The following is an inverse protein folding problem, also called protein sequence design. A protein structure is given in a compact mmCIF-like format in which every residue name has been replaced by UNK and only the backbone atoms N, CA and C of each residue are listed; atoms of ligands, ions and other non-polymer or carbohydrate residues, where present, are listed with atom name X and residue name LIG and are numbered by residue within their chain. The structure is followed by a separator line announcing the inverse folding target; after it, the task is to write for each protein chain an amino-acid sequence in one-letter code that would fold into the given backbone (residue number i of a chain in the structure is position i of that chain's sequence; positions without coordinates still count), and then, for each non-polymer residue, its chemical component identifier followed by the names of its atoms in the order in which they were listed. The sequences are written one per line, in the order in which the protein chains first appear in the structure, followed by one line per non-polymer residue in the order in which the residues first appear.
data_IF_914876361341
#
_entry.id   IF_914876361341
#
_cell.length_a   1.000
_cell.length_b   1.000
_cell.length_c   1.000
_cell.angle_alpha   90.00
_cell.angle_beta   90.00
_cell.angle_gamma   90.00
#
_symmetry.space_group_name_H-M   'P 1'
#
loop_
_entity.id
_entity.type
_entity.pdbx_description
1 polymer ?
#
# COMPACT_ATOMS: atom_id res chain seq x y z
N UNK A 1 -22.44 7.04 -21.34
CA UNK A 1 -21.94 6.20 -20.72
C UNK A 1 -22.60 5.15 -19.64
N UNK A 2 -22.66 3.59 -20.41
CA UNK A 2 -23.39 2.82 -19.95
C UNK A 2 -22.41 1.33 -19.26
N UNK A 3 -22.95 1.10 -17.86
CA UNK A 3 -22.37 0.38 -17.05
C UNK A 3 -21.82 -0.92 -17.82
N UNK A 4 -22.73 -1.62 -18.49
CA UNK A 4 -22.81 -2.29 -19.79
C UNK A 4 -22.12 -2.67 -20.91
N UNK A 5 -21.74 -1.22 -21.22
CA UNK A 5 -21.89 -1.18 -23.15
C UNK A 5 -20.86 -2.06 -23.79
N UNK A 6 -21.17 -2.46 -24.76
CA UNK A 6 -20.59 -3.37 -25.68
C UNK A 6 -18.89 -3.33 -26.27
N UNK A 7 -18.59 -1.63 -26.28
CA UNK A 7 -17.69 -1.31 -26.67
C UNK A 7 -16.77 -0.20 -25.66
N UNK A 8 -15.40 -0.46 -25.34
CA UNK A 8 -14.27 0.47 -24.55
C UNK A 8 -14.66 1.85 -24.99
N UNK A 9 -14.58 2.91 -24.54
CA UNK A 9 -14.62 4.21 -24.11
C UNK A 9 -13.69 5.00 -23.93
N UNK A 10 -12.56 5.23 -24.74
CA UNK A 10 -11.25 5.83 -24.22
C UNK A 10 -11.28 7.29 -23.69
N UNK A 11 -11.18 7.58 -22.60
CA UNK A 11 -11.34 9.22 -22.09
C UNK A 11 -9.56 9.59 -21.54
N UNK A 12 -9.82 10.71 -20.85
CA UNK A 12 -8.41 11.18 -20.23
C UNK A 12 -8.22 10.28 -18.80
N UNK A 13 -9.16 9.43 -18.65
CA UNK A 13 -9.00 8.37 -17.30
C UNK A 13 -8.26 7.51 -17.44
N UNK A 14 -7.87 6.84 -16.49
CA UNK A 14 -6.71 5.44 -16.68
C UNK A 14 -7.38 4.57 -17.42
N UNK A 15 -9.21 4.09 -16.75
CA UNK A 15 -9.63 3.09 -16.69
C UNK A 15 -10.84 3.81 -18.16
N UNK A 16 -10.82 3.00 -19.20
CA UNK A 16 -12.34 3.18 -20.31
C UNK A 16 -13.25 2.61 -19.52
N UNK A 17 -14.44 3.96 -19.85
CA UNK A 17 -15.95 3.62 -19.72
C UNK A 17 -16.52 2.57 -21.02
N UNK A 18 -17.70 2.09 -21.16
CA UNK A 18 -18.27 1.69 -21.56
C UNK A 18 -19.57 2.06 -22.38
N UNK A 19 -19.38 1.55 -23.39
CA UNK A 19 -20.53 2.33 -24.79
C UNK A 19 -21.02 1.65 -25.60
N UNK A 20 -22.44 1.95 -25.82
CA UNK A 20 -23.05 0.82 -27.45
C UNK A 20 -22.46 1.15 -28.80
N UNK A 21 -22.12 1.86 -29.07
CA UNK A 21 -21.64 2.63 -30.44
C UNK A 21 -20.06 2.76 -30.35
N UNK A 22 -19.65 2.30 -31.66
CA UNK A 22 -17.97 2.29 -31.82
C UNK A 22 -18.06 3.64 -33.12
N UNK A 23 -16.57 4.08 -32.94
CA UNK A 23 -16.21 5.12 -33.98
C UNK A 23 -14.63 4.63 -34.70
N UNK A 24 -14.25 3.92 -34.41
CA UNK A 24 -13.17 3.21 -34.66
C UNK A 24 -12.51 1.40 -34.47
N UNK A 25 -12.90 1.24 -35.27
CA UNK A 25 -12.16 -0.39 -35.85
C UNK A 25 -10.79 -0.48 -36.10
N UNK A 26 -9.71 -0.64 -34.40
CA UNK A 26 -8.42 -0.61 -35.44
C UNK A 26 -7.46 -1.07 -34.15
N UNK A 27 -6.06 -1.16 -34.70
CA UNK A 27 -4.81 -0.98 -33.60
C UNK A 27 -4.79 0.08 -32.84
N UNK A 28 -4.51 0.47 -32.09
CA UNK A 28 -4.26 1.77 -31.55
C UNK A 28 -3.40 2.17 -30.02
N UNK A 29 -2.60 2.75 -30.57
CA UNK A 29 -2.12 3.26 -28.98
C UNK A 29 -2.97 4.56 -28.53
N UNK A 30 -3.57 4.80 -27.49
CA UNK A 30 -4.48 5.98 -26.85
C UNK A 30 -3.79 6.48 -26.08
N UNK A 31 -3.96 7.99 -26.31
CA UNK A 31 -3.07 8.90 -25.16
C UNK A 31 -3.70 9.88 -24.60
N UNK A 32 -3.97 9.79 -23.05
CA UNK A 32 -4.57 11.03 -22.62
C UNK A 32 -3.74 12.15 -22.64
N UNK A 33 -5.09 13.73 -23.69
CA UNK A 33 -4.05 14.41 -23.77
C UNK A 33 -4.47 16.06 -23.14
N UNK A 34 -4.95 15.48 -21.65
CA UNK A 34 -5.18 16.23 -20.73
C UNK A 34 -5.70 15.73 -19.49
N UNK A 35 -5.85 16.85 -18.32
CA UNK A 35 -5.86 16.47 -16.91
C UNK A 35 -5.27 15.72 -15.82
N UNK A 36 -5.65 15.04 -15.20
CA UNK A 36 -4.40 14.41 -13.75
C UNK A 36 -3.39 13.06 -14.66
N UNK A 37 -4.72 12.76 -15.89
CA UNK A 37 -3.74 11.67 -16.20
C UNK A 37 -2.83 12.38 -18.17
N UNK A 38 -2.51 13.46 -18.24
CA UNK A 38 -1.91 13.46 -19.25
C UNK A 38 -0.81 12.57 -19.34
N UNK A 39 -0.54 12.24 -20.54
CA UNK A 39 0.21 11.41 -21.32
C UNK A 39 0.54 9.87 -20.69
N UNK A 40 -0.98 9.27 -20.08
CA UNK A 40 -1.48 8.18 -19.65
C UNK A 40 -2.13 7.35 -21.20
N UNK A 41 -1.08 6.29 -21.33
CA UNK A 41 -1.17 5.26 -22.18
C UNK A 41 -2.22 3.77 -22.42
N UNK A 42 -3.22 3.83 -23.24
CA UNK A 42 -3.17 2.24 -23.44
C UNK A 42 -3.57 1.99 -24.72
N UNK A 43 -3.04 0.96 -25.09
CA UNK A 43 -3.14 -0.15 -26.23
C UNK A 43 -4.36 -1.06 -26.30
N UNK A 44 -5.14 -0.72 -27.66
CA UNK A 44 -5.93 -1.85 -27.74
C UNK A 44 -6.05 -1.71 -29.32
N UNK A 45 -6.54 -2.80 -29.23
CA UNK A 45 -6.84 -3.55 -30.93
C UNK A 45 -8.70 -4.15 -30.95
N UNK A 46 -9.33 -3.37 -31.84
CA UNK A 46 -10.65 -4.00 -32.19
C UNK A 46 -11.58 -2.47 -32.48
N UNK A 47 -12.96 -3.02 -31.81
CA UNK A 47 -13.73 -1.60 -31.78
C UNK A 47 -13.89 -0.73 -30.97
N UNK A 48 -13.40 0.41 -30.74
CA UNK A 48 -13.76 1.63 -29.29
C UNK A 48 -14.51 2.69 -30.03
N UNK A 49 -14.30 3.50 -28.95
CA UNK A 49 -14.93 5.38 -29.17
C UNK A 49 -13.92 5.77 -28.37
N UNK A 50 -13.75 6.81 -28.66
CA UNK A 50 -12.67 7.91 -28.08
C UNK A 50 -13.24 9.15 -27.75
N UNK A 51 -12.67 9.78 -26.47
CA UNK A 51 -13.61 11.23 -26.39
C UNK A 51 -12.06 12.15 -27.32
N UNK A 52 -12.95 13.47 -27.44
CA UNK A 52 -12.15 14.37 -28.25
C UNK A 52 -10.85 14.92 -27.80
N UNK A 53 -10.32 14.51 -26.56
CA UNK A 53 -9.04 14.80 -25.80
C UNK A 53 -8.11 13.74 -26.07
N UNK A 54 -8.86 12.62 -26.20
CA UNK A 54 -8.03 11.24 -26.21
C UNK A 54 -7.28 11.25 -27.69
N UNK A 55 -5.88 11.28 -28.23
CA UNK A 55 -4.97 10.88 -29.18
C UNK A 55 -4.99 9.91 -29.26
N UNK A 56 -5.53 8.86 -30.63
CA UNK A 56 -5.12 7.92 -31.14
C UNK A 56 -4.04 7.91 -32.20
N UNK A 57 -3.35 7.06 -32.02
CA UNK A 57 -1.74 6.50 -32.89
C UNK A 57 -2.66 5.41 -33.76
N UNK A 58 -2.42 4.95 -34.73
CA UNK A 58 -2.93 4.27 -35.40
C UNK A 58 -2.22 4.24 -36.98
N UNK A 59 -2.40 3.11 -37.59
CA UNK A 59 -2.04 2.95 -39.13
C UNK A 59 -0.77 2.88 -39.00
N UNK A 60 -0.23 2.37 -38.61
CA UNK A 60 1.84 2.18 -38.15
C UNK A 60 2.33 1.83 -39.73
N UNK A 61 3.10 2.55 -39.35
CA UNK A 61 4.27 1.73 -40.55
C UNK A 61 4.68 0.54 -39.98
N UNK A 62 4.79 -0.50 -41.50
CA UNK A 62 5.11 -1.92 -41.46
C UNK A 62 6.52 -2.46 -40.60
N UNK A 63 7.69 -1.06 -40.69
CA UNK A 63 8.55 -1.03 -39.97
C UNK A 63 8.73 -0.43 -38.07
N UNK A 64 7.99 -0.72 -37.65
CA UNK A 64 7.26 -0.59 -36.41
C UNK A 64 6.32 -1.20 -35.46
N UNK A 65 7.15 -1.90 -34.87
CA UNK A 65 6.65 -3.22 -33.81
C UNK A 65 5.84 -1.86 -32.87
N UNK A 66 4.32 -2.44 -32.88
CA UNK A 66 3.75 -1.28 -32.11
C UNK A 66 3.82 -1.31 -30.15
N UNK A 67 3.88 -2.35 -30.16
CA UNK A 67 4.75 -2.88 -28.48
C UNK A 67 6.15 -2.05 -28.37
N UNK A 68 6.70 -1.87 -29.17
CA UNK A 68 8.22 -1.50 -28.93
C UNK A 68 7.72 0.34 -28.81
N UNK A 69 6.87 0.73 -29.72
CA UNK A 69 6.63 2.33 -29.40
C UNK A 69 5.70 2.40 -27.96
N UNK A 70 4.98 1.57 -27.91
CA UNK A 70 4.11 1.76 -26.97
C UNK A 70 4.66 1.56 -25.48
N UNK A 71 6.00 1.37 -25.03
CA UNK A 71 7.30 0.96 -24.01
C UNK A 71 7.95 1.95 -24.32
N UNK A 72 8.43 2.86 -25.52
CA UNK A 72 9.22 3.53 -25.84
C UNK A 72 8.46 4.92 -25.15
N UNK A 73 7.26 5.10 -25.65
CA UNK A 73 6.08 6.00 -25.35
C UNK A 73 6.10 6.21 -23.47
N UNK A 74 5.44 4.85 -23.27
CA UNK A 74 5.83 4.85 -21.22
C UNK A 74 6.97 5.56 -21.08
N UNK A 75 7.90 5.44 -21.00
CA UNK A 75 9.13 6.00 -20.86
C UNK A 75 9.14 7.18 -20.91
N UNK A 76 9.02 7.97 -22.43
CA UNK A 76 9.76 8.99 -22.50
C UNK A 76 8.59 10.12 -22.70
N UNK A 77 7.29 9.74 -22.78
CA UNK A 77 6.37 10.38 -23.05
C UNK A 77 5.98 11.31 -22.06
N UNK A 78 5.86 11.64 -20.90
CA UNK A 78 5.88 12.16 -19.84
C UNK A 78 6.82 13.27 -19.83
N UNK A 79 8.10 13.13 -19.30
CA UNK A 79 8.81 13.87 -19.51
C UNK A 79 9.24 14.82 -20.91
N UNK A 80 8.70 14.28 -21.82
CA UNK A 80 8.89 14.88 -22.92
C UNK A 80 7.54 15.78 -23.12
N UNK A 81 6.43 15.48 -22.34
CA UNK A 81 5.42 16.48 -22.09
C UNK A 81 5.44 17.75 -21.33
N UNK A 82 6.23 17.39 -19.85
CA UNK A 82 6.65 18.47 -18.98
C UNK A 82 7.79 19.42 -19.70
N UNK A 83 8.54 18.77 -20.64
CA UNK A 83 9.75 19.56 -20.92
C UNK A 83 8.99 20.80 -21.89
N UNK A 84 8.27 20.52 -22.63
CA UNK A 84 7.01 21.47 -23.89
C UNK A 84 6.38 21.99 -23.45
N UNK A 85 5.85 21.47 -22.23
CA UNK A 85 4.81 22.64 -21.59
C UNK A 85 4.78 24.15 -21.03
N UNK A 86 3.91 24.71 -21.15
CA UNK A 86 3.75 25.81 -20.42
C UNK A 86 4.10 26.25 -18.81
N UNK A 87 5.46 26.71 -18.52
CA UNK A 87 5.81 26.50 -16.92
C UNK A 87 4.19 27.22 -16.43
N UNK A 88 4.07 26.72 -15.51
CA UNK A 88 2.67 27.31 -14.56
C UNK A 88 1.17 27.23 -15.12
N UNK A 89 0.94 25.64 -15.68
CA UNK A 89 -0.04 24.99 -16.45
C UNK A 89 -0.25 24.11 -15.98
N UNK A 90 -1.30 23.90 -16.18
CA UNK A 90 -1.73 22.10 -16.14
C UNK A 90 -1.13 21.41 -17.60
N UNK A 91 -0.29 20.85 -17.49
CA UNK A 91 0.41 19.80 -18.60
C UNK A 91 -0.90 19.36 -19.70
N UNK A 92 -0.92 19.76 -20.88
CA UNK A 92 -1.35 19.51 -22.21
C UNK A 92 -0.96 18.72 -23.08
N UNK A 93 -1.37 17.85 -24.06
CA UNK A 93 -0.58 17.97 -25.25
C UNK A 93 -1.11 18.46 -26.28
N UNK A 94 -0.43 18.87 -27.29
CA UNK A 94 -1.14 19.37 -28.52
C UNK A 94 -0.35 18.35 -29.52
N UNK A 95 -1.10 18.46 -31.31
CA UNK A 95 -0.92 17.73 -32.02
C UNK A 95 0.40 17.89 -32.61
N UNK A 96 0.97 19.48 -32.32
CA UNK A 96 2.26 19.60 -32.98
C UNK A 96 3.88 18.72 -31.54
N UNK A 97 3.40 18.41 -30.57
CA UNK A 97 3.90 17.82 -29.41
C UNK A 97 4.10 16.40 -30.07
N UNK A 98 3.11 15.88 -30.58
CA UNK A 98 3.21 14.43 -30.77
C UNK A 98 3.83 14.12 -32.42
N UNK A 99 3.32 14.82 -33.22
CA UNK A 99 3.97 15.21 -34.42
C UNK A 99 5.20 15.19 -34.28
N UNK A 100 5.86 16.16 -33.33
CA UNK A 100 7.90 16.32 -33.19
C UNK A 100 8.36 15.17 -32.36
N UNK A 101 7.40 14.41 -31.80
CA UNK A 101 8.01 13.49 -30.85
C UNK A 101 8.96 12.75 -31.70
N UNK A 102 10.08 12.11 -31.12
CA UNK A 102 11.00 11.30 -32.08
C UNK A 102 11.46 10.42 -31.53
N UNK A 103 11.89 8.95 -31.91
CA UNK A 103 11.91 7.85 -30.88
C UNK A 103 12.79 7.04 -32.31
N UNK A 104 13.75 6.21 -31.15
CA UNK A 104 14.74 5.43 -32.21
C UNK A 104 14.11 4.63 -33.13
N UNK A 105 14.84 4.29 -34.39
CA UNK A 105 14.92 2.70 -35.31
C UNK A 105 16.06 2.27 -35.36
N UNK A 106 16.13 0.90 -34.88
CA UNK A 106 17.12 0.11 -34.41
C UNK A 106 17.52 -0.40 -36.29
N UNK A 107 18.78 0.14 -36.39
CA UNK A 107 19.22 -0.66 -38.13
C UNK A 107 18.13 -0.16 -39.16
N UNK A 108 18.11 1.47 -39.44
CA UNK A 108 17.02 1.73 -40.35
C UNK A 108 16.90 1.79 -42.02
N UNK A 109 18.24 1.06 -41.93
CA UNK A 109 18.36 0.19 -43.19
C UNK A 109 18.51 -0.85 -43.37
N UNK A 110 17.92 -1.75 -42.66
CA UNK A 110 17.68 -2.74 -42.89
C UNK A 110 16.42 -3.27 -41.88
N UNK A 111 15.24 -3.38 -42.67
CA UNK A 111 13.83 -3.39 -41.97
C UNK A 111 14.27 -4.73 -40.97
N UNK A 112 14.01 -5.54 -41.40
CA UNK A 112 14.14 -7.35 -41.15
C UNK A 112 14.95 -7.35 -39.82
N UNK A 113 15.84 -6.70 -39.87
CA UNK A 113 16.99 -6.55 -38.52
C UNK A 113 16.10 -5.65 -37.74
N UNK A 114 15.82 -4.81 -37.84
CA UNK A 114 14.62 -3.05 -36.69
C UNK A 114 13.79 -3.97 -36.88
N UNK A 115 12.86 -4.87 -37.02
CA UNK A 115 11.85 -5.51 -36.70
C UNK A 115 12.49 -6.24 -35.23
N UNK A 116 13.09 -7.16 -35.90
CA UNK A 116 14.19 -8.32 -34.98
C UNK A 116 14.54 -7.69 -33.75
N UNK A 117 14.71 -6.60 -33.27
CA UNK A 117 15.75 -5.81 -32.11
C UNK A 117 14.12 -5.33 -32.33
N UNK A 118 13.46 -4.93 -32.40
CA UNK A 118 12.61 -4.03 -31.50
C UNK A 118 11.35 -5.19 -31.01
N UNK A 119 11.33 -6.45 -31.60
CA UNK A 119 10.25 -7.19 -30.77
C UNK A 119 10.89 -8.30 -30.02
N UNK A 120 12.45 -8.67 -29.90
CA UNK A 120 13.19 -8.98 -28.97
C UNK A 120 13.38 -8.13 -27.80
N UNK A 121 13.31 -6.35 -27.70
CA UNK A 121 13.22 -5.62 -26.80
C UNK A 121 11.74 -5.70 -25.97
N UNK A 122 10.79 -6.11 -26.74
CA UNK A 122 9.49 -6.04 -26.35
C UNK A 122 9.29 -7.33 -25.47
N UNK A 123 9.84 -8.59 -25.88
CA UNK A 123 10.05 -9.71 -25.37
C UNK A 123 10.70 -9.95 -23.95
N UNK A 124 12.03 -9.39 -24.02
CA UNK A 124 12.48 -8.75 -22.44
C UNK A 124 11.22 -8.02 -21.66
N UNK A 125 11.17 -6.79 -21.65
CA UNK A 125 10.19 -5.95 -21.23
C UNK A 125 8.66 -6.15 -20.85
N UNK A 126 8.15 -7.31 -21.48
CA UNK A 126 6.76 -8.28 -21.30
C UNK A 126 7.26 -8.95 -20.27
N UNK A 127 8.58 -10.02 -20.19
CA UNK A 127 9.16 -10.65 -19.03
C UNK A 127 9.24 -10.44 -17.87
N UNK A 128 9.90 -8.97 -17.84
CA UNK A 128 9.93 -8.55 -16.84
C UNK A 128 8.55 -8.07 -16.12
N UNK A 129 7.84 -7.35 -16.74
CA UNK A 129 6.13 -6.75 -16.26
C UNK A 129 5.23 -7.98 -16.05
N UNK A 130 5.60 -9.27 -16.68
CA UNK A 130 4.66 -10.76 -16.14
C UNK A 130 5.36 -11.17 -14.85
N UNK A 131 6.60 -11.15 -15.19
CA UNK A 131 7.62 -11.50 -13.56
C UNK A 131 7.21 -10.47 -12.36
N UNK A 132 7.56 -9.75 -12.60
CA UNK A 132 7.15 -8.59 -11.33
C UNK A 132 5.60 -8.96 -10.86
N UNK A 133 4.51 -9.01 -12.06
CA UNK A 133 3.23 -8.97 -11.56
C UNK A 133 3.00 -10.61 -10.84
N UNK A 134 3.49 -11.31 -11.27
CA UNK A 134 3.46 -12.74 -10.80
C UNK A 134 3.80 -12.61 -8.91
N UNK A 135 5.00 -11.84 -9.16
CA UNK A 135 5.72 -12.11 -7.75
C UNK A 135 4.86 -11.01 -6.87
N UNK A 136 4.55 -10.16 -6.91
CA UNK A 136 3.43 -9.53 -6.76
C UNK A 136 2.59 -10.07 -6.24
N UNK A 137 1.91 -10.92 -7.03
CA UNK A 137 0.32 -11.56 -7.04
C UNK A 137 0.41 -13.02 -5.90
N UNK A 138 1.93 -13.46 -5.99
CA UNK A 138 2.26 -14.59 -4.83
C UNK A 138 2.26 -14.44 -3.35
N UNK A 139 3.36 -12.92 -3.33
CA UNK A 139 3.79 -12.60 -1.80
C UNK A 139 2.08 -12.07 -1.46
N UNK A 140 1.67 -10.91 -1.94
CA UNK A 140 -0.04 -10.76 -1.63
C UNK A 140 -0.58 -11.53 -1.17
N UNK A 141 -0.97 -12.63 -1.94
CA UNK A 141 -1.42 -14.45 -1.73
C UNK A 141 -0.88 -14.93 0.01
N UNK A 142 0.09 -15.28 -0.61
CA UNK A 142 1.22 -15.55 0.90
C UNK A 142 0.88 -14.42 2.28
N UNK A 143 0.79 -13.89 1.81
CA UNK A 143 0.89 -12.46 3.34
C UNK A 143 -1.07 -12.34 3.93
N UNK A 144 -1.78 -12.88 2.80
CA UNK A 144 -3.34 -12.82 3.09
C UNK A 144 -3.54 -14.06 3.52
N UNK A 145 -3.00 -15.12 3.39
CA UNK A 145 -2.87 -16.59 3.77
C UNK A 145 -2.33 -17.01 5.35
N UNK A 146 -1.42 -16.32 5.58
CA UNK A 146 -0.36 -15.86 6.98
C UNK A 146 -1.53 -15.32 7.92
N UNK A 147 -2.44 -13.96 7.47
CA UNK A 147 -3.05 -13.73 8.44
C UNK A 147 -3.64 -14.61 8.66
N UNK A 148 -4.77 -14.77 7.67
CA UNK A 148 -5.51 -15.67 7.87
C UNK A 148 -5.35 -16.97 8.46
N UNK A 149 -4.47 -17.04 8.72
CA UNK A 149 -3.64 -18.16 9.82
C UNK A 149 -3.75 -18.16 11.05
N UNK A 150 -2.74 -17.09 11.22
CA UNK A 150 -2.85 -16.24 12.13
C UNK A 150 -3.74 -15.57 13.10
N UNK A 151 -5.30 -15.51 12.41
CA UNK A 151 -6.04 -14.99 13.20
C UNK A 151 -6.42 -16.25 13.59
N UNK A 152 -7.27 -17.73 12.62
CA UNK A 152 -7.45 -18.44 13.30
C UNK A 152 -7.11 -19.33 14.85
N UNK A 153 -5.19 -19.84 14.77
CA UNK A 153 -4.68 -20.01 16.10
C UNK A 153 -4.56 -19.14 16.75
N UNK A 154 -4.86 -17.48 16.41
CA UNK A 154 -5.58 -16.73 17.58
C UNK A 154 -6.65 -17.13 18.40
N UNK A 155 -7.22 -17.08 17.83
CA UNK A 155 -8.82 -17.84 18.01
C UNK A 155 -8.74 -18.69 18.91
N UNK A 156 -8.40 -20.28 18.10
CA UNK A 156 -8.18 -21.13 18.96
C UNK A 156 -7.12 -21.43 20.79
N UNK A 157 -6.21 -20.58 20.17
CA UNK A 157 -5.29 -20.45 21.44
C UNK A 157 -5.84 -19.64 22.82
N UNK A 158 -6.73 -18.98 22.28
CA UNK A 158 -7.40 -17.65 23.00
C UNK A 158 -8.65 -17.68 23.81
N UNK A 159 -8.99 -18.87 23.20
CA UNK A 159 -10.56 -19.86 23.44
C UNK A 159 -10.67 -20.97 25.09
N UNK A 160 -11.42 -20.23 25.90
CA UNK A 160 -11.11 -21.48 26.93
C UNK A 160 -12.65 -21.67 27.49
N UNK A 161 -13.01 -22.62 27.59
CA UNK A 161 -14.02 -22.74 28.38
C UNK A 161 -14.46 -22.24 30.16
N UNK A 162 -15.67 -21.80 30.16
CA UNK A 162 -15.64 -21.05 31.67
C UNK A 162 -14.98 -21.66 33.13
N UNK A 163 -15.31 -23.01 32.89
CA UNK A 163 -14.66 -23.66 34.04
C UNK A 163 -13.41 -24.23 33.56
N UNK A 164 -12.56 -23.82 32.59
CA UNK A 164 -11.29 -24.46 32.91
C UNK A 164 -10.39 -23.75 33.03
N UNK A 165 -10.59 -22.25 33.12
CA UNK A 165 -9.47 -21.16 33.66
C UNK A 165 -9.89 -20.27 34.06
N UNK A 166 -9.22 -19.53 35.13
CA UNK A 166 -9.77 -18.15 35.89
C UNK A 166 -10.20 -16.99 35.03
N UNK A 167 -11.34 -16.75 35.02
CA UNK A 167 -12.00 -15.13 34.37
C UNK A 167 -11.55 -14.25 35.34
N UNK A 168 -11.00 -13.01 34.50
CA UNK A 168 -10.95 -11.77 35.20
C UNK A 168 -11.35 -10.73 33.98
N UNK A 169 -12.19 -9.31 35.38
CA UNK A 169 -12.08 -8.25 34.08
C UNK A 169 -10.58 -7.40 33.51
N UNK A 170 -10.46 -7.00 32.65
CA UNK A 170 -9.52 -6.17 32.20
C UNK A 170 -9.18 -5.34 33.90
N UNK A 171 -9.88 -4.26 34.37
CA UNK A 171 -9.55 -3.39 35.33
C UNK A 171 -9.14 -4.27 36.82
N UNK A 172 -9.11 -5.52 36.60
CA UNK A 172 -8.74 -5.98 38.14
C UNK A 172 -7.24 -6.69 37.59
N UNK A 173 -7.21 -6.68 36.81
CA UNK A 173 -5.54 -7.25 36.09
C UNK A 173 -4.42 -5.84 35.61
N UNK A 174 -4.99 -4.87 35.49
CA UNK A 174 -4.55 -3.84 34.12
C UNK A 174 -4.97 -2.73 34.53
N UNK A 175 -4.32 -1.50 34.52
CA UNK A 175 -4.55 0.38 34.74
C UNK A 175 -4.62 0.95 33.55
N UNK A 176 -5.08 1.94 33.31
CA UNK A 176 -4.62 3.27 32.59
C UNK A 176 -3.74 3.50 33.26
N UNK A 177 -2.38 4.67 32.63
CA UNK A 177 -1.17 5.01 33.12
C UNK A 177 -1.70 6.11 33.22
N UNK A 178 -1.14 6.54 34.68
CA UNK A 178 -1.66 7.79 35.24
C UNK A 178 -0.59 8.55 35.31
N UNK A 179 0.73 8.04 34.70
CA UNK A 179 1.93 8.26 34.63
C UNK A 179 2.03 9.67 33.57
N UNK A 180 2.73 10.95 33.57
CA UNK A 180 3.11 11.93 32.75
C UNK A 180 4.52 12.11 32.81
N UNK A 181 4.65 12.20 31.18
CA UNK A 181 5.85 12.71 30.84
C UNK A 181 5.82 14.43 30.20
N UNK A 182 6.99 15.09 30.09
CA UNK A 182 7.40 16.40 29.65
C UNK A 182 7.14 16.21 28.20
N UNK A 183 6.75 17.25 27.29
CA UNK A 183 7.09 17.53 25.63
C UNK A 183 8.31 17.54 25.54
N UNK A 184 9.48 18.12 26.54
CA UNK A 184 10.73 18.21 26.00
C UNK A 184 11.46 16.87 26.39
N UNK A 185 11.01 16.07 26.91
CA UNK A 185 11.24 14.52 26.93
C UNK A 185 10.85 13.77 25.85
N UNK A 186 10.39 14.34 24.83
CA UNK A 186 9.68 13.55 23.66
C UNK A 186 10.53 14.02 22.13
N UNK A 187 10.71 13.00 21.26
CA UNK A 187 11.32 12.96 20.02
C UNK A 187 10.18 12.51 19.15
N UNK A 188 10.74 12.30 17.78
CA UNK A 188 10.09 11.69 16.99
C UNK A 188 9.73 10.29 16.82
N UNK A 189 11.04 9.39 17.74
CA UNK A 189 11.07 7.97 18.24
C UNK A 189 9.92 7.37 19.32
N UNK A 190 9.84 8.31 20.44
CA UNK A 190 9.20 7.73 21.43
C UNK A 190 8.00 9.10 21.48
N UNK A 191 7.39 9.63 21.16
CA UNK A 191 5.98 10.12 21.13
C UNK A 191 5.40 9.44 19.93
N UNK A 192 4.32 8.36 20.67
CA UNK A 192 2.85 7.81 20.10
C UNK A 192 2.06 8.58 19.95
N UNK A 193 1.22 9.49 18.91
CA UNK A 193 0.14 9.81 18.52
C UNK A 193 -0.89 8.39 17.76
N UNK A 194 -2.49 8.93 18.08
CA UNK A 194 -2.97 8.14 17.28
C UNK A 194 -2.72 7.56 15.59
N UNK A 195 -1.93 8.85 15.12
CA UNK A 195 -1.84 8.59 13.55
C UNK A 195 -0.64 7.64 13.63
N UNK A 196 0.13 7.70 14.35
CA UNK A 196 1.45 7.00 14.39
C UNK A 196 1.07 5.19 14.79
N UNK A 197 0.28 4.95 15.20
CA UNK A 197 -0.27 3.46 15.49
C UNK A 197 -1.27 3.11 14.09
N UNK A 198 -0.57 2.18 13.81
CA UNK A 198 -0.93 1.69 12.06
C UNK A 198 -2.28 0.99 12.16
N UNK A 199 -2.94 0.48 11.13
CA UNK A 199 -4.52 -0.14 11.13
C UNK A 199 -3.81 -1.70 11.25
N UNK A 200 -5.24 -2.23 11.41
CA UNK A 200 -4.71 -3.96 11.61
C UNK A 200 -3.26 -4.47 12.48
N UNK A 201 -3.37 -4.10 13.32
CA UNK A 201 -2.57 -4.71 14.53
C UNK A 201 -0.92 -4.36 13.60
N UNK A 202 -0.42 -3.39 12.70
CA UNK A 202 0.38 -3.23 12.29
C UNK A 202 1.87 -2.57 12.77
N UNK A 203 1.49 -2.08 13.92
CA UNK A 203 2.75 -2.01 15.08
C UNK A 203 2.29 -0.52 14.38
N UNK A 204 3.99 0.31 14.69
CA UNK A 204 3.92 1.29 14.80
C UNK A 204 4.85 2.55 13.77
N UNK A 205 4.86 3.51 13.31
CA UNK A 205 5.85 4.47 12.50
C UNK A 205 6.34 5.37 13.15
N UNK A 206 7.44 6.00 13.25
CA UNK A 206 7.39 7.48 13.99
C UNK A 206 6.87 8.71 13.40
N UNK A 207 6.69 9.33 14.57
CA UNK A 207 5.52 10.49 14.27
C UNK A 207 6.64 11.89 13.28
N UNK A 208 6.10 12.31 12.56
CA UNK A 208 6.13 13.62 12.12
C UNK A 208 5.44 14.83 12.52
N UNK A 209 4.86 14.49 13.80
CA UNK A 209 4.79 15.68 14.88
C UNK A 209 4.88 15.44 16.17
N UNK A 210 5.91 16.56 16.87
CA UNK A 210 5.99 16.03 18.13
C UNK A 210 5.53 16.96 18.85
N UNK A 211 4.42 17.06 19.85
CA UNK A 211 4.04 18.24 20.77
C UNK A 211 4.61 19.41 21.57
N UNK A 212 4.57 20.40 21.25
CA UNK A 212 5.54 21.52 21.60
C UNK A 212 5.23 22.04 23.01
N UNK A 213 4.45 21.19 23.46
CA UNK A 213 4.30 22.00 25.04
C UNK A 213 3.36 21.36 25.89
N UNK A 214 3.24 21.17 27.35
CA UNK A 214 2.48 20.40 27.99
C UNK A 214 2.69 19.11 28.52
N UNK A 215 2.19 18.15 29.31
CA UNK A 215 2.55 17.25 29.94
C UNK A 215 1.22 15.78 29.03
N UNK A 216 2.46 15.35 28.96
CA UNK A 216 1.70 13.96 27.71
C UNK A 216 1.34 12.51 29.06
N UNK A 217 0.69 11.47 28.25
CA UNK A 217 0.60 10.32 28.76
C UNK A 217 1.87 9.60 28.66
N UNK A 218 2.36 9.18 29.73
CA UNK A 218 3.84 8.03 29.57
C UNK A 218 3.37 7.03 29.52
N UNK A 219 3.77 6.67 28.81
CA UNK A 219 3.69 5.22 28.68
C UNK A 219 5.29 4.48 28.94
N UNK A 220 5.45 3.38 29.36
CA UNK A 220 6.65 2.00 29.55
C UNK A 220 7.13 1.01 28.43
N UNK A 221 7.94 0.38 28.08
CA UNK A 221 8.54 -0.97 28.37
C UNK A 221 7.45 -1.81 28.62
N UNK A 222 6.65 -2.97 27.88
CA UNK A 222 5.50 -3.76 27.85
C UNK A 222 4.01 -3.13 27.98
N UNK A 223 4.04 -1.52 28.16
CA UNK A 223 2.49 -1.14 28.09
C UNK A 223 1.72 -1.24 26.52
N UNK A 224 0.63 -1.33 26.54
CA UNK A 224 -0.17 -1.80 25.56
C UNK A 224 -0.79 -0.57 25.11
N UNK A 225 -0.47 -0.10 23.70
CA UNK A 225 -1.15 1.10 23.71
C UNK A 225 -1.79 0.77 22.74
N UNK A 226 -3.68 1.41 22.63
CA UNK A 226 -4.46 1.36 21.63
C UNK A 226 -5.10 2.53 21.53
N UNK A 227 -5.65 2.54 20.24
CA UNK A 227 -5.95 4.05 19.15
C UNK A 227 -7.52 4.14 20.01
N UNK A 228 -7.80 5.29 20.73
CA UNK A 228 -9.22 5.07 21.33
C UNK A 228 -10.38 5.84 19.80
N UNK A 229 -9.80 6.21 18.91
CA UNK A 229 -10.36 7.01 18.13
C UNK A 229 -10.90 5.99 16.61
N UNK A 230 -11.89 5.23 16.23
CA UNK A 230 -12.17 4.54 15.31
C UNK A 230 -11.58 3.19 15.65
N UNK A 231 -12.08 2.18 16.99
CA UNK A 231 -11.51 1.18 17.58
C UNK A 231 -11.57 0.14 16.24
N UNK A 232 -12.73 0.34 15.29
CA UNK A 232 -12.72 -0.56 14.01
C UNK A 232 -11.51 -1.01 13.19
N UNK A 233 -10.84 0.26 13.16
CA UNK A 233 -8.65 0.34 12.41
C UNK A 233 -7.97 -0.48 13.11
N UNK A 234 -7.77 -1.12 14.59
CA UNK A 234 -7.80 -2.55 15.24
C UNK A 234 -6.19 -1.90 15.42
N UNK A 235 -6.24 -0.59 15.88
CA UNK A 235 -4.79 0.32 15.95
C UNK A 235 -4.30 0.11 17.43
N UNK A 236 -3.17 -0.86 17.61
CA UNK A 236 -2.84 -1.21 19.10
C UNK A 236 -1.32 -1.58 18.61
N UNK A 237 -0.25 -1.65 19.71
CA UNK A 237 0.88 -1.75 19.90
C UNK A 237 1.43 -1.45 21.21
N UNK A 238 2.24 -2.91 21.55
CA UNK A 238 3.08 -2.98 22.95
C UNK A 238 4.61 -2.04 22.40
N UNK A 239 4.58 -1.36 23.70
CA UNK A 239 5.27 -0.37 23.83
C UNK A 239 6.57 -1.28 24.17
N UNK A 240 7.99 -0.90 23.28
CA UNK A 240 9.27 -1.75 23.34
C UNK A 240 10.57 -0.55 24.08
N UNK A 241 9.77 0.65 24.33
CA UNK A 241 10.83 2.13 25.02
C UNK A 241 9.37 2.53 25.60
N UNK A 242 10.05 3.38 26.55
CA UNK A 242 9.89 4.71 27.31
C UNK A 242 9.33 5.59 26.24
N UNK A 243 8.18 6.07 26.43
CA UNK A 243 7.81 7.83 25.47
C UNK A 243 6.51 8.55 26.41
N UNK A 244 5.80 8.96 25.01
CA UNK A 244 4.54 9.78 25.97
C UNK A 244 3.12 9.58 24.56
N UNK A 245 2.20 9.64 25.04
CA UNK A 245 1.58 9.86 23.99
C UNK A 245 0.23 11.04 24.48
N UNK A 246 -0.81 11.31 23.38
CA UNK A 246 -2.18 11.73 24.01
C UNK A 246 -3.40 11.60 24.38
N UNK A 247 -4.26 12.37 24.09
CA UNK A 247 -5.36 11.47 24.80
C UNK A 247 -6.45 10.37 23.91
N UNK A 248 -5.76 10.62 23.01
CA UNK A 248 -6.86 9.57 21.88
C UNK A 248 -5.77 8.58 21.92
N UNK A 249 -4.95 8.08 22.03
CA UNK A 249 -4.48 6.60 22.41
C UNK A 249 -4.22 6.48 23.82
N UNK A 250 -4.98 4.92 24.22
CA UNK A 250 -5.19 4.87 25.27
C UNK A 250 -4.02 3.83 26.19
N UNK A 251 -3.35 4.13 27.21
CA UNK A 251 -2.26 3.21 27.38
C UNK A 251 -2.35 2.17 28.77
N UNK A 252 -2.63 1.21 28.50
CA UNK A 252 -2.57 -0.17 29.48
C UNK A 252 -1.82 -0.60 30.19
N UNK A 253 -1.58 -0.51 31.18
CA UNK A 253 -0.39 -1.30 32.28
C UNK A 253 -0.91 -2.30 32.57
N UNK A 254 -0.34 -3.04 32.76
CA UNK A 254 -0.40 -4.72 33.53
C UNK A 254 -0.11 -4.53 34.88
N UNK A 255 -0.67 -4.93 35.85
CA UNK A 255 -0.56 -4.20 37.17
C UNK A 255 -0.80 -5.89 37.84
N UNK A 256 -1.04 -6.88 37.62
CA UNK A 256 -1.04 -8.20 38.28
C UNK A 256 -0.16 -9.22 38.12
N UNK A 257 0.05 -10.04 39.11
CA UNK A 257 1.09 -10.95 38.67
C UNK A 257 0.77 -12.18 38.04
N UNK A 258 -0.39 -12.31 38.00
CA UNK A 258 -0.82 -13.90 36.88
C UNK A 258 -1.26 -13.41 35.70
N UNK A 259 -0.70 -12.52 34.95
CA UNK A 259 -0.85 -12.28 33.64
C UNK A 259 0.55 -11.39 33.25
N UNK A 260 1.34 -12.02 32.17
CA UNK A 260 1.91 -11.88 31.21
C UNK A 260 1.66 -10.35 30.57
N UNK A 261 2.47 -9.65 30.45
CA UNK A 261 2.03 -8.02 29.41
C UNK A 261 1.99 -8.37 27.91
N UNK A 262 2.73 -9.62 27.22
CA UNK A 262 2.53 -10.37 26.41
C UNK A 262 1.65 -11.01 25.64
N UNK A 263 1.30 -11.69 27.00
CA UNK A 263 -0.19 -12.45 27.01
C UNK A 263 -1.27 -11.47 26.80
N UNK A 264 -1.26 -10.85 27.34
CA UNK A 264 -2.45 -9.43 27.70
C UNK A 264 -2.61 -8.59 26.36
N UNK A 265 -1.10 -8.81 25.76
CA UNK A 265 -1.37 -7.75 24.37
C UNK A 265 -2.23 -8.85 23.37
N UNK A 266 -1.73 -10.14 23.20
CA UNK A 266 -2.62 -10.93 22.01
C UNK A 266 -3.73 -10.96 22.46
N UNK A 267 -4.38 -11.18 23.82
CA UNK A 267 -5.75 -10.66 24.04
C UNK A 267 -6.50 -9.38 23.65
N UNK A 268 -5.66 -8.48 24.13
CA UNK A 268 -6.05 -7.06 23.30
C UNK A 268 -6.08 -6.83 21.91
N UNK A 269 -5.05 -7.84 21.21
CA UNK A 269 -5.24 -7.76 19.84
C UNK A 269 -6.35 -8.70 19.03
N UNK A 270 -7.36 -9.56 20.26
CA UNK A 270 -7.75 -10.18 19.02
C UNK A 270 -8.90 -9.46 18.76
N UNK A 271 -9.75 -9.76 17.78
CA UNK A 271 -10.85 -9.23 16.97
C UNK A 271 -11.87 -9.57 17.93
N UNK A 272 -12.35 -10.29 18.84
CA UNK A 272 -13.27 -10.31 19.95
C UNK A 272 -13.08 -8.86 20.99
N UNK A 273 -12.36 -8.69 21.05
CA UNK A 273 -11.91 -7.42 21.91
C UNK A 273 -11.75 -5.89 21.18
N UNK A 274 -12.09 -5.82 20.20
CA UNK A 274 -12.07 -4.64 19.07
C UNK A 274 -13.50 -5.06 19.04
N UNK A 275 -14.14 -6.13 18.84
CA UNK A 275 -15.89 -5.92 18.37
C UNK A 275 -16.55 -5.70 19.96
N UNK A 276 -16.22 -5.64 20.73
CA UNK A 276 -16.62 -5.88 21.87
C UNK A 276 -16.17 -4.16 22.20
N UNK A 277 -15.21 -3.57 22.15
CA UNK A 277 -14.89 -2.33 21.74
C UNK A 277 -15.83 -0.93 21.22
N UNK A 278 -16.10 -1.61 19.97
CA UNK A 278 -17.04 -1.32 19.19
C UNK A 278 -18.55 -0.96 19.59
N UNK A 279 -19.31 -1.97 20.19
CA UNK A 279 -20.30 -2.35 20.45
C UNK A 279 -20.75 -0.93 21.66
N UNK A 280 -19.37 -0.91 22.52
CA UNK A 280 -19.82 0.20 23.68
C UNK A 280 -18.99 1.39 23.23
N UNK A 281 -18.67 1.56 21.86
CA UNK A 281 -18.15 2.91 21.58
C UNK A 281 -19.31 4.15 21.36
N UNK A 282 -18.85 5.48 21.34
CA UNK A 282 -19.86 6.87 21.39
C UNK A 282 -19.53 7.28 20.50
N UNK A 283 -20.33 7.74 19.33
CA UNK A 283 -20.14 8.90 18.31
C UNK A 283 -20.45 7.77 17.10
N UNK A 284 -21.16 8.77 16.36
CA UNK A 284 -21.10 8.10 14.74
C UNK A 284 -20.68 8.26 13.74
N UNK A 285 -19.94 9.15 13.48
CA UNK A 285 -18.96 9.16 12.61
C UNK A 285 -17.64 9.50 12.79
N UNK A 286 -17.16 9.04 13.92
CA UNK A 286 -15.50 9.07 14.72
C UNK A 286 -16.48 8.45 15.84
N UNK A 287 -16.24 6.96 15.96
CA UNK A 287 -16.64 6.32 17.55
C UNK A 287 -15.49 6.24 18.10
N UNK A 288 -15.47 6.79 19.01
CA UNK A 288 -14.47 6.17 20.58
C UNK A 288 -14.64 5.39 21.27
N UNK A 289 -14.21 4.38 21.98
CA UNK A 289 -14.17 3.41 22.91
C UNK A 289 -14.57 3.89 24.18
N UNK A 290 -15.28 3.40 24.91
CA UNK A 290 -15.57 3.91 26.25
C UNK A 290 -14.78 3.09 27.13
N UNK A 291 -14.09 4.03 27.95
CA UNK A 291 -12.96 3.56 29.09
C UNK A 291 -13.30 2.84 29.52
N UNK A 292 -14.32 3.03 30.48
CA UNK A 292 -15.18 2.22 31.75
C UNK A 292 -15.67 1.15 31.53
N UNK A 293 -16.15 0.63 30.10
CA UNK A 293 -16.93 -0.51 29.17
C UNK A 293 -15.24 -0.96 28.67
N UNK A 294 -14.59 -0.61 28.49
CA UNK A 294 -12.77 -1.31 27.78
C UNK A 294 -12.32 -2.54 29.41
N UNK A 295 -12.56 -1.32 30.20
CA UNK A 295 -12.00 -2.01 31.68
C UNK A 295 -12.62 -2.95 32.34
N UNK A 296 -14.15 -3.15 31.73
CA UNK A 296 -14.94 -4.26 31.91
C UNK A 296 -15.16 -5.77 31.06
N UNK A 297 -14.07 -5.72 29.95
CA UNK A 297 -13.69 -6.58 29.55
C UNK A 297 -13.39 -8.22 30.02
N UNK A 298 -13.80 -9.09 29.94
CA UNK A 298 -13.38 -10.18 30.38
C UNK A 298 -12.67 -10.99 29.76
N UNK A 299 -11.43 -12.00 30.38
CA UNK A 299 -10.16 -12.47 29.56
C UNK A 299 -10.02 -14.06 30.40
N UNK A 300 -9.84 -14.58 29.93
CA UNK A 300 -8.97 -15.88 30.12
C UNK A 300 -7.55 -15.78 31.11
N UNK A 301 -7.40 -16.16 32.23
CA UNK A 301 -6.09 -16.45 32.66
C UNK A 301 -5.95 -17.73 32.93
N UNK A 302 -5.39 -18.32 32.02
CA UNK A 302 -4.67 -19.59 32.31
C UNK A 302 -3.36 -19.92 33.28
N UNK A 303 -2.64 -20.48 33.38
CA UNK A 303 -1.16 -20.59 33.92
C UNK A 303 -0.45 -20.21 33.21
N UNK A 304 0.60 -19.64 33.98
CA UNK A 304 1.96 -18.38 33.38
C UNK A 304 2.79 -20.01 32.55
N UNK A 305 2.67 -21.07 32.51
CA UNK A 305 3.05 -22.31 31.35
C UNK A 305 2.27 -21.75 30.26
N UNK A 306 0.86 -21.82 30.19
CA UNK A 306 -0.18 -21.68 29.15
C UNK A 306 0.08 -20.53 28.49
N UNK A 307 0.36 -19.32 29.42
CA UNK A 307 0.51 -17.69 28.46
C UNK A 307 1.80 -18.20 27.97
N UNK A 308 2.76 -18.47 28.12
CA UNK A 308 3.89 -18.69 27.79
C UNK A 308 3.89 -19.12 26.51
N UNK A 309 3.48 -20.36 26.62
CA UNK A 309 3.02 -21.27 25.23
C UNK A 309 2.55 -20.75 24.08
N UNK A 310 1.20 -20.03 24.90
CA UNK A 310 0.52 -19.24 23.76
C UNK A 310 1.41 -18.20 22.91
N UNK A 311 1.56 -17.19 23.69
CA UNK A 311 2.63 -16.27 22.91
C UNK A 311 3.99 -16.75 22.60
N UNK A 312 4.89 -17.77 22.63
CA UNK A 312 5.87 -18.36 22.00
C UNK A 312 5.12 -19.49 20.37
N UNK A 313 3.57 -19.45 20.32
CA UNK A 313 3.15 -19.61 19.32
C UNK A 313 2.83 -18.61 17.99
N UNK A 314 1.89 -17.67 19.01
CA UNK A 314 1.66 -16.26 18.40
C UNK A 314 2.59 -15.06 17.82
N UNK A 315 3.93 -15.02 18.51
CA UNK A 315 4.60 -14.57 18.20
C UNK A 315 5.56 -14.53 17.18
N UNK A 316 5.71 -16.10 17.27
CA UNK A 316 6.06 -16.41 15.86
C UNK A 316 5.12 -15.56 14.45
N UNK A 317 4.51 -16.28 14.43
CA UNK A 317 3.70 -15.86 13.82
C UNK A 317 3.15 -13.60 13.34
N UNK A 318 3.40 -13.69 14.28
CA UNK A 318 3.96 -11.86 14.46
C UNK A 318 4.72 -11.48 13.22
N UNK A 319 6.30 -12.48 13.87
CA UNK A 319 7.53 -12.23 13.39
C UNK A 319 6.91 -12.28 11.18
N UNK A 320 6.47 -13.72 11.41
CA UNK A 320 6.68 -14.35 9.89
C UNK A 320 5.82 -12.98 9.54
N UNK A 321 4.80 -12.82 9.73
CA UNK A 321 3.62 -11.80 9.37
C UNK A 321 4.37 -10.40 9.22
N UNK A 322 5.35 -10.11 9.70
CA UNK A 322 5.86 -8.93 10.08
C UNK A 322 7.04 -8.81 8.68
N UNK A 323 7.89 -10.15 8.85
CA UNK A 323 8.79 -10.11 7.84
C UNK A 323 8.39 -9.98 6.50
N UNK A 324 7.03 -10.52 6.36
CA UNK A 324 6.75 -10.76 4.76
C UNK A 324 6.19 -9.18 4.63
N UNK A 325 5.33 -8.59 5.79
CA UNK A 325 4.56 -7.36 5.46
C UNK A 325 5.99 -5.78 4.92
N UNK A 326 7.10 -6.30 5.78
CA UNK A 326 8.51 -5.36 5.43
C UNK A 326 9.21 -5.53 4.38
N UNK A 327 9.14 -6.70 3.99
CA UNK A 327 9.81 -7.22 2.34
C UNK A 327 9.21 -6.92 1.57
N UNK A 328 7.99 -7.26 0.84
CA UNK A 328 7.05 -7.05 -0.25
C UNK A 328 7.18 -6.09 -0.41
N UNK A 329 7.30 -4.36 0.31
CA UNK A 329 7.42 -3.01 -0.31
C UNK A 329 8.59 -2.91 -0.92
N UNK A 330 9.35 -3.45 -0.13
CA UNK A 330 11.25 -3.81 -0.98
C UNK A 330 11.62 -4.26 -2.07
N UNK A 331 10.81 -5.70 -2.16
CA UNK A 331 11.08 -6.27 -2.98
C UNK A 331 10.25 -5.70 -4.61
N UNK A 332 9.18 -5.38 -4.49
CA UNK A 332 8.73 -4.78 -5.65
C UNK A 332 9.36 -3.16 -5.97
N UNK A 333 9.91 -2.59 -4.91
CA UNK A 333 10.57 -1.17 -5.02
C UNK A 333 12.28 -1.81 -5.63
N UNK A 334 12.36 -3.00 -5.77
CA UNK A 334 13.93 -3.42 -6.29
C UNK A 334 13.60 -3.72 -7.71
N UNK A 335 12.52 -4.75 -7.88
CA UNK A 335 11.91 -5.36 -9.26
C UNK A 335 11.55 -4.19 -10.13
N UNK A 336 11.44 -2.93 -9.45
CA UNK A 336 10.88 -1.41 -10.68
C UNK A 336 11.82 -0.89 -10.79
N UNK A 337 13.08 -0.50 -9.89
CA UNK A 337 14.28 -0.53 -10.53
C UNK A 337 15.51 -1.32 -10.69
N UNK A 338 15.33 -2.12 -11.25
CA UNK A 338 15.83 -3.43 -11.89
C UNK A 338 15.54 -3.52 -13.55
N UNK A 339 13.89 -2.87 -13.43
CA UNK A 339 13.21 -2.85 -14.58
C UNK A 339 13.83 -1.53 -15.50
N UNK A 340 13.63 -0.58 -14.79
CA UNK A 340 13.81 0.96 -15.03
C UNK A 340 15.42 0.78 -15.81
N UNK A 341 16.15 0.23 -15.02
CA UNK A 341 17.86 -0.26 -15.60
C UNK A 341 17.25 -0.88 -16.83
N UNK A 342 17.14 -1.66 -17.10
CA UNK A 342 17.26 -2.56 -18.10
C UNK A 342 16.31 -2.32 -19.03
N UNK A 343 15.05 -1.26 -18.81
CA UNK A 343 14.61 -0.69 -20.01
C UNK A 343 15.20 0.48 -20.59
N UNK A 344 15.68 1.30 -19.69
CA UNK A 344 17.14 2.12 -20.12
C UNK A 344 18.30 1.84 -20.69
N UNK A 345 18.51 0.70 -20.75
CA UNK A 345 19.49 0.46 -20.97
C UNK A 345 19.09 -0.43 -22.81
N UNK A 346 18.17 -1.09 -22.60
CA UNK A 346 17.25 -1.47 -24.12
C UNK A 346 16.78 -0.14 -25.30
N UNK A 347 16.86 0.80 -24.23
CA UNK A 347 16.71 2.00 -25.39
C UNK A 347 17.54 3.05 -25.26
N UNK A 348 18.64 2.34 -25.32
CA UNK A 348 20.00 3.61 -24.87
C UNK A 348 20.89 3.72 -26.46
N UNK A 349 20.10 3.67 -27.50
CA UNK A 349 20.80 3.45 -28.74
C UNK A 349 22.34 4.04 -29.63
N UNK A 350 23.28 3.79 -29.89
CA UNK A 350 24.41 4.89 -30.08
C UNK A 350 23.60 6.01 -31.11
N UNK A 351 24.25 7.09 -31.03
CA UNK A 351 23.66 8.66 -31.48
C UNK A 351 24.28 8.00 -32.59
N UNK A 352 23.81 9.05 -33.96
CA UNK A 352 24.50 8.73 -34.93
C UNK A 352 25.74 9.68 -35.07
N UNK A 353 26.98 9.62 -35.42
CA UNK A 353 27.92 10.39 -35.39
C UNK A 353 27.64 11.27 -36.28
N UNK A 354 27.52 12.52 -35.71
CA UNK A 354 27.18 13.96 -36.61
C UNK A 354 27.99 13.89 -37.80
N UNK A 355 28.10 13.80 -39.03
CA UNK A 355 29.01 14.03 -40.05
C UNK A 355 29.45 15.40 -39.87
N UNK A 356 30.92 15.57 -39.48
CA UNK A 356 30.95 16.65 -39.57
C UNK A 356 32.03 16.98 -40.84
N UNK A 357 30.95 18.06 -41.58
CA UNK A 357 31.01 18.74 -42.86
C UNK A 357 31.81 19.92 -42.80
#
# INVERSE_FOLDING_TARGET
MEDNGAYPFFTCNEEPYRINTYAFDLEAILISGNGSQVGHLNYYNGKFNAYQRTYILGGFNENVDIMYLYYYLMHTLKPYIHKNSRKGSVPYITMPMLENFKFPIPCPNNPEKSLAIQSEIVRILDKFTALTAELTAELTAELTMRKKQYNYYRDQLLSFGESEVEWKTLGEIAAYSKSRISFDKLDKNNYVGVDNLLQNRAGKIQSNYVPTSGNLTEFREGDILIGNIRPYLKKIWQADSTGGTNGDVLVIRSCHKSILPRYLYQILADDNFFEYNMQHAKGAKMPRGNKDAIMKYRLPIPSFEEQTRIVTILDKFDTLTNSIRECLPREIELRQKQYEYYRDLLFSFPKPEAASN
#
